data_IF_535039565244
#
_entry.id   IF_535039565244
#
_cell.length_a   1.000
_cell.length_b   1.000
_cell.length_c   1.000
_cell.angle_alpha   90.00
_cell.angle_beta   90.00
_cell.angle_gamma   90.00
#
_symmetry.space_group_name_H-M   'P 1'
#
loop_
_entity.id
_entity.type
_entity.pdbx_description
1 polymer ?
#
# COMPACT_ATOMS: atom_id res chain seq x y z
N UNK A 1 35.52 7.38 -19.48
CA UNK A 1 34.31 8.04 -19.40
C UNK A 1 33.33 7.15 -19.29
N UNK A 2 32.70 6.29 -18.34
CA UNK A 2 31.62 5.54 -18.59
C UNK A 2 30.26 6.20 -18.35
N UNK A 3 29.62 5.91 -19.25
CA UNK A 3 27.80 5.79 -18.95
C UNK A 3 27.48 4.43 -17.80
N UNK A 4 26.92 5.41 -16.74
CA UNK A 4 26.11 4.94 -15.79
C UNK A 4 24.86 5.06 -16.51
N UNK A 5 24.06 3.91 -16.61
CA UNK A 5 22.67 3.78 -16.90
C UNK A 5 21.71 4.13 -15.98
N UNK A 6 21.72 5.78 -15.70
CA UNK A 6 20.32 5.90 -15.56
C UNK A 6 18.97 5.21 -15.71
N UNK A 7 18.59 4.39 -15.14
CA UNK A 7 17.20 3.38 -14.84
C UNK A 7 16.87 3.36 -13.81
N UNK A 8 15.33 3.65 -13.44
CA UNK A 8 14.79 3.45 -12.55
C UNK A 8 14.56 2.37 -12.26
N UNK A 9 14.16 1.04 -11.65
CA UNK A 9 14.04 -0.20 -11.20
C UNK A 9 12.38 0.22 -10.83
N UNK A 10 11.15 -0.88 -11.49
CA UNK A 10 9.82 -0.53 -10.60
C UNK A 10 9.77 -2.01 -10.56
N UNK A 11 9.18 -2.14 -9.27
CA UNK A 11 8.61 -3.37 -8.61
C UNK A 11 7.29 -3.03 -8.67
N UNK A 12 6.32 -4.26 -8.56
CA UNK A 12 5.06 -3.92 -7.89
C UNK A 12 4.79 -5.38 -7.15
N UNK A 13 4.11 -5.45 -5.96
CA UNK A 13 4.29 -6.62 -5.34
C UNK A 13 2.48 -6.93 -5.04
N UNK A 14 2.19 -8.41 -4.95
CA UNK A 14 0.96 -8.53 -4.25
C UNK A 14 0.63 -8.99 -3.16
N UNK A 15 -0.05 -8.35 -2.54
CA UNK A 15 -0.30 -8.37 -1.06
C UNK A 15 -0.87 -9.63 -1.12
N UNK A 16 -0.83 -10.44 0.02
CA UNK A 16 -1.83 -11.91 0.48
C UNK A 16 -3.17 -12.19 -0.12
N UNK A 17 -4.00 -12.73 -0.82
CA UNK A 17 -5.29 -12.18 -1.27
C UNK A 17 -5.60 -11.66 -2.48
N UNK A 18 -4.62 -10.90 -2.83
CA UNK A 18 -4.21 -10.27 -4.44
C UNK A 18 -3.57 -11.17 -5.48
N UNK A 19 -3.88 -10.68 -6.23
CA UNK A 19 -2.89 -11.28 -7.62
C UNK A 19 -2.97 -12.28 -7.58
N UNK A 20 -1.02 -12.98 -7.62
CA UNK A 20 -0.63 -14.21 -7.27
C UNK A 20 -0.38 -14.50 -5.75
N UNK A 21 -0.58 -13.76 -5.20
CA UNK A 21 -0.50 -14.14 -3.68
C UNK A 21 -1.53 -15.17 -2.82
N UNK A 22 -1.06 -15.72 -2.17
CA UNK A 22 -2.03 -16.78 -1.83
C UNK A 22 -2.84 -16.34 -0.45
N UNK A 23 -4.09 -16.48 -0.43
CA UNK A 23 -5.35 -15.89 0.77
C UNK A 23 -4.35 -16.10 2.30
N UNK A 24 -4.66 -14.51 3.01
CA UNK A 24 -3.83 -14.82 4.40
C UNK A 24 -4.67 -15.38 5.45
N UNK A 25 -4.18 -16.25 6.07
CA UNK A 25 -4.50 -17.09 7.32
C UNK A 25 -5.83 -16.45 8.18
N UNK A 26 -5.57 -15.10 8.20
CA UNK A 26 -6.09 -14.52 9.00
C UNK A 26 -6.88 -12.91 8.85
N UNK A 27 -7.75 -12.39 8.99
CA UNK A 27 -7.74 -10.93 8.53
C UNK A 27 -6.59 -9.94 9.00
N UNK A 28 -6.16 -9.33 8.10
CA UNK A 28 -5.12 -8.86 8.07
C UNK A 28 -5.18 -6.84 8.16
N UNK A 29 -4.43 -6.67 8.94
CA UNK A 29 -4.27 -5.02 9.15
C UNK A 29 -3.02 -4.34 7.79
N UNK A 30 -3.18 -2.86 7.80
CA UNK A 30 -2.53 -2.42 7.57
C UNK A 30 -1.01 -2.61 7.84
N UNK A 31 -0.59 -2.79 9.11
CA UNK A 31 0.75 -2.42 9.44
C UNK A 31 1.10 -4.25 9.12
N UNK A 32 0.32 -5.28 9.31
CA UNK A 32 0.94 -6.26 8.77
C UNK A 32 1.31 -6.28 7.20
N UNK A 33 0.43 -6.03 6.91
CA UNK A 33 0.50 -5.72 4.74
C UNK A 33 1.94 -5.37 4.34
N UNK A 34 2.18 -3.68 5.91
CA UNK A 34 3.26 -2.86 5.85
C UNK A 34 4.47 -4.12 6.16
N UNK A 35 4.41 -4.55 6.90
CA UNK A 35 5.38 -5.69 7.39
C UNK A 35 6.06 -6.38 6.51
N UNK A 36 4.81 -7.06 6.13
CA UNK A 36 4.81 -8.18 4.81
C UNK A 36 5.57 -7.68 3.57
N UNK A 37 5.06 -6.26 3.21
CA UNK A 37 6.07 -5.34 2.15
C UNK A 37 7.67 -5.47 2.61
N UNK A 38 7.77 -5.30 3.66
CA UNK A 38 9.22 -4.77 3.87
C UNK A 38 9.92 -6.29 3.81
N UNK A 39 8.99 -7.58 4.60
CA UNK A 39 9.77 -8.79 4.03
C UNK A 39 10.06 -9.00 2.78
N UNK A 40 8.98 -8.45 2.08
CA UNK A 40 9.01 -9.20 0.72
C UNK A 40 10.34 -8.63 -0.28
N UNK A 41 10.34 -7.25 0.02
CA UNK A 41 11.55 -6.39 -0.07
C UNK A 41 12.87 -6.99 0.04
N UNK A 42 12.99 -7.49 1.33
CA UNK A 42 14.46 -8.15 1.76
C UNK A 42 14.81 -9.88 0.99
N UNK A 43 13.64 -10.14 0.92
CA UNK A 43 13.52 -11.53 0.56
C UNK A 43 13.80 -11.42 -0.59
N UNK A 44 13.42 -10.44 -1.99
CA UNK A 44 13.91 -10.26 -2.83
C UNK A 44 15.28 -9.73 -3.23
N UNK A 45 15.87 -9.01 -2.24
CA UNK A 45 17.06 -8.62 -1.97
C UNK A 45 16.80 -7.22 -2.50
N UNK A 46 15.57 -6.39 -2.29
CA UNK A 46 15.51 -5.28 -2.84
C UNK A 46 16.03 -4.25 -1.93
N UNK A 47 17.42 -3.83 -2.21
CA UNK A 47 17.67 -2.47 -0.95
C UNK A 47 17.54 -1.12 -1.21
N UNK A 48 17.23 -0.53 -0.56
CA UNK A 48 17.26 0.96 -0.88
C UNK A 48 18.16 1.64 -1.29
N UNK A 49 17.75 2.89 -1.73
CA UNK A 49 16.42 4.08 -1.67
C UNK A 49 15.41 3.61 -2.56
N UNK A 50 14.25 3.44 -1.57
CA UNK A 50 13.10 3.55 -2.12
C UNK A 50 12.13 4.60 -2.45
N UNK A 51 11.12 4.53 -3.64
CA UNK A 51 10.42 5.13 -3.52
C UNK A 51 9.21 4.79 -3.64
N UNK A 52 8.39 4.60 -2.87
CA UNK A 52 6.90 3.85 -2.35
C UNK A 52 5.82 4.52 -2.75
N UNK A 53 5.44 4.05 -4.35
CA UNK A 53 3.95 4.54 -4.51
C UNK A 53 2.78 3.53 -4.35
N UNK A 54 2.12 4.57 -3.96
CA UNK A 54 0.60 3.93 -3.24
C UNK A 54 -0.90 4.47 -3.38
N UNK A 55 -1.77 4.06 -4.00
CA UNK A 55 -2.75 4.67 -4.28
C UNK A 55 -3.80 3.70 -3.53
N UNK A 56 -4.69 4.87 -2.75
CA UNK A 56 -6.02 4.04 -1.80
C UNK A 56 -4.81 3.87 -0.51
N UNK A 57 -5.80 2.59 -0.26
CA UNK A 57 -5.20 1.85 0.84
C UNK A 57 -3.48 1.79 0.95
N UNK A 58 -2.65 1.58 -0.01
CA UNK A 58 -1.21 1.57 -0.61
C UNK A 58 -0.76 2.95 -0.07
N UNK A 59 -0.98 3.78 -0.28
CA UNK A 59 -0.93 5.11 0.61
C UNK A 59 -0.59 4.95 2.34
N UNK A 60 -1.18 4.31 2.66
CA UNK A 60 -1.05 4.22 4.03
C UNK A 60 0.28 2.84 4.57
N UNK A 61 0.60 2.24 3.92
CA UNK A 61 1.67 0.82 3.59
C UNK A 61 2.88 1.65 3.59
N UNK A 62 2.47 2.64 2.20
CA UNK A 62 3.57 3.65 1.94
C UNK A 62 4.48 4.09 3.26
N UNK A 63 3.24 5.21 3.74
CA UNK A 63 3.40 5.78 5.03
C UNK A 63 3.92 4.78 6.26
N UNK A 64 3.55 3.56 6.32
CA UNK A 64 3.97 3.00 7.51
C UNK A 64 5.51 2.12 6.39
N UNK A 65 5.47 1.80 5.97
CA UNK A 65 6.92 1.62 5.23
C UNK A 65 7.89 2.47 5.33
N UNK A 66 8.01 3.99 5.52
CA UNK A 66 8.31 4.87 5.81
C UNK A 66 8.94 5.11 7.12
N UNK A 67 8.12 5.18 7.71
CA UNK A 67 7.89 5.06 9.31
C UNK A 67 8.92 4.03 10.20
N UNK A 68 9.09 2.86 9.19
CA UNK A 68 9.54 1.44 9.52
C UNK A 68 11.54 2.00 9.52
N UNK A 69 11.35 2.13 7.91
CA UNK A 69 13.33 2.62 7.59
C UNK A 69 12.97 4.13 6.99
N UNK A 70 13.00 5.08 7.83
CA UNK A 70 12.98 6.13 7.16
C UNK A 70 14.54 6.50 6.38
N UNK A 71 15.22 6.14 6.62
CA UNK A 71 16.87 6.14 6.00
C UNK A 71 16.77 5.32 4.65
N UNK A 72 16.03 4.23 4.66
CA UNK A 72 16.04 4.03 3.47
C UNK A 72 14.94 4.68 2.41
N UNK A 73 13.75 5.15 2.86
CA UNK A 73 12.70 6.07 1.63
C UNK A 73 13.07 7.18 0.85
N UNK A 74 13.25 7.75 0.15
CA UNK A 74 14.43 8.81 -0.25
C UNK A 74 12.77 10.11 -0.75
N UNK A 75 11.65 9.12 -0.94
CA UNK A 75 10.48 9.80 -1.14
C UNK A 75 8.96 9.14 -1.24
N UNK A 76 8.41 9.91 -1.72
CA UNK A 76 6.95 9.03 -1.65
C UNK A 76 5.56 9.75 -2.49
N UNK A 77 4.89 9.00 -3.52
CA UNK A 77 4.34 9.04 -4.54
C UNK A 77 2.63 8.80 -3.89
N UNK A 78 2.11 9.31 -3.54
CA UNK A 78 0.40 9.39 -2.91
C UNK A 78 -1.15 9.40 -3.82
N UNK A 79 -1.66 7.97 -4.21
CA UNK A 79 -2.49 8.91 -4.72
C UNK A 79 -4.17 8.52 -4.42
N UNK A 80 -4.70 9.46 -4.70
CA UNK A 80 -6.08 9.57 -3.77
C UNK A 80 -6.07 8.57 -2.39
N UNK A 81 -5.08 8.49 -1.76
CA UNK A 81 -4.66 8.09 -0.03
C UNK A 81 -5.39 7.99 0.63
N UNK A 82 -5.97 6.33 1.27
CA UNK A 82 -6.76 6.35 2.32
C UNK A 82 -6.45 7.21 3.48
N UNK A 83 -7.00 7.45 4.78
CA UNK A 83 -6.43 7.88 5.98
C UNK A 83 -7.61 7.49 7.10
N UNK A 84 -6.75 7.84 8.08
CA UNK A 84 -7.42 7.60 9.71
C UNK A 84 -9.14 8.40 9.25
N UNK A 85 -9.80 7.26 9.54
CA UNK A 85 -11.32 7.63 9.65
C UNK A 85 -11.71 8.25 8.60
N UNK A 86 -11.04 7.63 7.69
CA UNK A 86 -11.72 8.14 5.91
C UNK A 86 -13.28 8.04 5.82
N UNK A 87 -14.06 6.41 6.19
CA UNK A 87 -14.79 5.96 5.74
C UNK A 87 -16.06 6.81 7.48
N UNK A 88 -15.66 7.28 8.58
CA UNK A 88 -16.54 7.96 9.26
C UNK A 88 -16.61 9.01 8.73
N UNK A 89 -15.84 9.79 8.28
CA UNK A 89 -15.58 10.87 7.74
C UNK A 89 -16.51 11.40 6.64
N UNK A 90 -16.45 10.36 5.30
CA UNK A 90 -17.32 10.00 4.20
C UNK A 90 -18.78 9.72 4.57
N UNK A 91 -19.12 9.30 5.13
CA UNK A 91 -19.99 8.92 5.99
C UNK A 91 -21.21 10.12 6.84
N UNK A 92 -20.48 10.74 7.05
CA UNK A 92 -20.59 12.57 8.03
C UNK A 92 -20.61 13.35 6.50
N UNK A 93 -19.78 13.53 5.83
CA UNK A 93 -20.04 14.29 4.49
C UNK A 93 -20.95 14.00 3.33
N UNK A 94 -20.92 12.78 3.34
CA UNK A 94 -21.28 12.49 1.77
C UNK A 94 -21.97 10.74 2.11
N UNK A 95 -23.11 11.00 2.69
CA UNK A 95 -23.56 9.89 3.41
C UNK A 95 -24.00 8.84 2.16
N UNK A 96 -24.68 9.68 0.98
CA UNK A 96 -24.91 8.65 0.02
C UNK A 96 -24.20 7.31 -0.74
N UNK A 97 -22.99 8.10 -0.59
CA UNK A 97 -21.60 7.21 -1.59
C UNK A 97 -21.64 5.69 -0.33
N UNK A 98 -21.51 6.24 0.64
CA UNK A 98 -21.29 5.68 1.57
C UNK A 98 -22.62 4.47 1.86
N UNK A 99 -23.73 4.44 1.46
CA UNK A 99 -24.99 4.05 1.38
C UNK A 99 -24.84 3.03 -0.03
N UNK A 100 -24.39 3.28 -0.96
CA UNK A 100 -24.24 2.60 -2.47
C UNK A 100 -23.17 1.70 -2.19
N UNK A 101 -21.87 1.62 -1.55
CA UNK A 101 -21.39 0.82 -1.15
C UNK A 101 -21.56 -0.13 -0.37
N UNK A 102 -22.40 -0.02 0.79
CA UNK A 102 -23.23 -1.40 1.74
C UNK A 102 -24.12 -2.28 1.26
N UNK A 103 -25.10 -1.39 0.06
CA UNK A 103 -25.84 -2.59 -0.98
C UNK A 103 -25.00 -2.99 -1.92
N UNK A 104 -24.04 -2.94 -2.39
CA UNK A 104 -23.55 -3.69 -3.32
C UNK A 104 -22.71 -5.00 -2.82
N UNK A 105 -22.93 -4.88 -1.16
CA UNK A 105 -22.26 -6.62 -0.84
C UNK A 105 -23.51 -7.24 -0.44
N UNK A 106 -24.52 -7.08 -0.53
CA UNK A 106 -26.25 -7.75 -0.25
C UNK A 106 -26.47 -8.77 -1.61
N UNK A 107 -25.72 -8.47 -2.36
CA UNK A 107 -26.38 -9.78 -3.60
C UNK A 107 -25.37 -10.89 -3.87
N UNK A 108 -25.32 -11.83 -3.40
CA UNK A 108 -25.03 -13.34 -3.59
C UNK A 108 -25.56 -13.78 -4.29
#
# INVERSE_FOLDING_TARGET
MSLRRMGSRVCAWDRSGFGLSDPPPHPQTVDQTAADLATALESAGITGPYIPAGHSLGGCESLLLADRDFAAVVGMVLVDTSYNDQFKRLEHRVPAIIAAGKQKHLVH
#
